data_IF_842191752258
#
_entry.id   IF_842191752258
#
_cell.length_a   1.000
_cell.length_b   1.000
_cell.length_c   1.000
_cell.angle_alpha   90.00
_cell.angle_beta   90.00
_cell.angle_gamma   90.00
#
_symmetry.space_group_name_H-M   'P 1'
#
loop_
_entity.id
_entity.type
_entity.pdbx_description
1 polymer ?
#
# COMPACT_ATOMS: atom_id res chain seq x y z
N UNK A 1 -22.32 -38.03 20.21
CA UNK A 1 -21.77 -38.66 21.61
C UNK A 1 -20.94 -37.72 22.37
N UNK A 2 -21.38 -38.77 23.34
CA UNK A 2 -21.01 -38.15 24.75
C UNK A 2 -19.72 -38.07 24.80
N UNK A 3 -19.10 -36.96 25.03
CA UNK A 3 -17.55 -36.47 25.36
C UNK A 3 -16.49 -37.94 26.28
N UNK A 4 -17.42 -38.26 27.21
CA UNK A 4 -17.17 -39.75 27.97
C UNK A 4 -17.40 -41.27 27.25
N UNK A 5 -17.84 -40.97 25.68
CA UNK A 5 -17.72 -42.14 24.62
C UNK A 5 -17.16 -41.86 23.71
N UNK A 6 -15.73 -40.86 23.65
CA UNK A 6 -14.92 -40.75 22.71
C UNK A 6 -13.77 -42.23 23.04
N UNK A 7 -13.27 -41.92 22.24
CA UNK A 7 -12.07 -43.40 21.72
C UNK A 7 -10.62 -42.31 21.96
N UNK A 8 -9.88 -42.56 22.57
CA UNK A 8 -8.53 -41.96 22.51
C UNK A 8 -8.42 -41.60 20.92
N UNK A 9 -8.56 -42.46 19.89
CA UNK A 9 -8.33 -42.05 18.66
C UNK A 9 -9.05 -41.38 17.86
N UNK A 10 -10.05 -40.98 18.53
CA UNK A 10 -11.03 -39.46 18.18
C UNK A 10 -10.54 -38.56 18.68
N UNK A 11 -10.20 -38.31 19.61
CA UNK A 11 -9.51 -37.26 20.76
C UNK A 11 -7.91 -37.18 19.46
N UNK A 12 -7.43 -38.28 19.49
CA UNK A 12 -6.32 -37.66 18.38
C UNK A 12 -6.81 -37.36 17.24
N UNK A 13 -7.57 -37.65 16.72
CA UNK A 13 -7.72 -37.09 15.10
C UNK A 13 -8.42 -35.44 15.03
N UNK A 14 -9.27 -35.07 16.22
CA UNK A 14 -9.79 -33.93 16.55
C UNK A 14 -8.71 -33.06 16.74
N UNK A 15 -7.64 -33.35 17.59
CA UNK A 15 -6.07 -32.85 17.84
C UNK A 15 -5.56 -32.63 16.17
N UNK A 16 -5.45 -33.47 15.64
CA UNK A 16 -4.41 -33.85 14.07
C UNK A 16 -5.40 -32.43 13.21
N UNK A 17 -6.42 -32.26 13.09
CA UNK A 17 -7.39 -31.47 12.47
C UNK A 17 -7.23 -30.17 12.96
N UNK A 18 -7.22 -29.99 14.12
CA UNK A 18 -6.79 -28.39 14.76
C UNK A 18 -5.80 -27.82 14.48
N UNK A 19 -4.51 -28.87 14.27
CA UNK A 19 -3.03 -28.64 14.40
C UNK A 19 -2.52 -28.55 12.84
N UNK A 20 -3.60 -29.26 11.85
CA UNK A 20 -3.42 -28.96 10.73
C UNK A 20 -4.22 -27.10 10.10
N UNK A 21 -5.20 -26.98 10.77
CA UNK A 21 -5.90 -25.79 10.20
C UNK A 21 -4.98 -25.06 11.05
N UNK A 22 -4.37 -24.93 12.52
CA UNK A 22 -3.74 -24.07 13.30
C UNK A 22 -2.41 -23.76 12.09
N UNK A 23 -1.86 -24.64 11.30
CA UNK A 23 -0.56 -24.83 10.47
C UNK A 23 -1.01 -24.31 9.12
N UNK A 24 -1.67 -24.55 8.48
CA UNK A 24 -2.24 -23.48 7.46
C UNK A 24 -2.23 -22.06 7.37
N UNK A 25 -3.01 -21.88 8.30
CA UNK A 25 -3.23 -20.27 8.90
C UNK A 25 -1.85 -19.50 9.47
N UNK A 26 -0.53 -20.57 9.99
CA UNK A 26 0.50 -20.24 10.41
C UNK A 26 1.16 -19.55 9.17
N UNK A 27 1.13 -20.30 8.20
CA UNK A 27 2.28 -19.78 6.63
C UNK A 27 2.28 -18.47 6.73
N UNK A 28 3.47 -18.32 7.15
CA UNK A 28 3.87 -16.75 6.74
C UNK A 28 3.69 -16.38 4.89
N UNK A 29 2.92 -14.85 4.80
CA UNK A 29 2.67 -14.70 3.65
C UNK A 29 4.17 -14.45 2.53
N UNK A 30 3.86 -15.14 1.50
CA UNK A 30 5.17 -15.07 0.40
C UNK A 30 5.13 -13.44 -0.71
N UNK A 31 5.78 -12.32 -0.62
CA UNK A 31 5.57 -11.43 -1.06
C UNK A 31 6.14 -11.54 -2.50
N UNK A 32 6.34 -12.71 -2.62
CA UNK A 32 6.88 -12.85 -4.32
C UNK A 32 5.78 -13.34 -5.42
N UNK A 33 5.08 -14.28 -4.43
CA UNK A 33 3.98 -14.95 -4.92
C UNK A 33 2.70 -14.19 -4.73
N UNK A 34 2.37 -13.49 -3.67
CA UNK A 34 1.37 -12.18 -3.41
C UNK A 34 1.20 -11.46 -4.78
N UNK A 35 2.33 -10.95 -5.51
CA UNK A 35 2.05 -10.18 -6.73
C UNK A 35 1.33 -10.16 -7.36
N UNK A 36 0.52 -11.19 -7.65
CA UNK A 36 -0.76 -11.25 -8.90
C UNK A 36 -1.40 -9.97 -9.31
N UNK A 37 -1.53 -10.25 -10.92
CA UNK A 37 -2.07 -8.87 -11.28
C UNK A 37 -3.48 -9.10 -10.80
N UNK A 38 -3.99 -10.06 -10.08
CA UNK A 38 -5.03 -9.81 -9.69
C UNK A 38 -5.55 -9.51 -7.87
N UNK A 39 -5.09 -8.60 -7.56
CA UNK A 39 -4.65 -7.99 -6.52
C UNK A 39 -6.07 -8.01 -5.56
N UNK A 40 -7.20 -8.72 -5.15
CA UNK A 40 -8.37 -9.32 -5.21
C UNK A 40 -8.43 -9.62 -3.25
N UNK A 41 -7.50 -9.97 -3.22
CA UNK A 41 -7.68 -10.72 -1.71
C UNK A 41 -6.19 -11.81 -1.32
N UNK A 42 -5.68 -11.45 -0.43
CA UNK A 42 -4.36 -12.17 0.06
C UNK A 42 -4.84 -13.57 0.43
N UNK A 43 -3.71 -14.31 0.41
CA UNK A 43 -3.65 -15.89 0.33
C UNK A 43 -4.74 -16.31 1.80
N UNK A 44 -4.25 -15.18 3.10
CA UNK A 44 -4.70 -15.56 4.29
C UNK A 44 -6.25 -15.65 4.32
N UNK A 45 -6.79 -14.13 3.33
CA UNK A 45 -8.21 -13.98 3.38
C UNK A 45 -8.76 -15.26 2.37
N UNK A 46 -8.47 -15.93 1.16
CA UNK A 46 -8.58 -16.93 1.07
C UNK A 46 -9.23 -18.21 1.92
N UNK A 47 -7.84 -18.53 2.96
CA UNK A 47 -8.14 -19.39 4.15
C UNK A 47 -9.33 -19.01 4.77
N UNK A 48 -9.22 -17.64 5.13
CA UNK A 48 -10.53 -17.17 6.12
C UNK A 48 -11.91 -17.57 5.12
N UNK A 49 -12.10 -17.02 4.01
CA UNK A 49 -13.20 -17.75 3.20
C UNK A 49 -13.79 -18.81 3.27
N UNK A 50 -12.51 -19.65 3.02
CA UNK A 50 -12.31 -21.39 2.99
C UNK A 50 -13.18 -21.75 4.02
N UNK A 51 -12.93 -21.52 5.49
CA UNK A 51 -13.27 -21.44 6.57
C UNK A 51 -14.61 -21.49 6.82
N UNK A 52 -15.11 -20.28 6.59
CA UNK A 52 -16.12 -19.45 7.12
C UNK A 52 -17.17 -20.93 5.85
N UNK A 53 -16.81 -20.69 4.38
CA UNK A 53 -17.87 -21.52 3.54
C UNK A 53 -17.74 -22.83 3.99
N UNK A 54 -16.82 -23.92 4.45
CA UNK A 54 -16.93 -24.92 5.01
C UNK A 54 -17.78 -25.24 6.57
N UNK A 55 -18.06 -23.94 7.39
CA UNK A 55 -18.83 -23.73 8.50
C UNK A 55 -17.69 -24.30 9.54
N UNK A 56 -16.39 -24.05 9.67
CA UNK A 56 -15.43 -24.30 10.08
C UNK A 56 -15.19 -23.64 11.41
N UNK A 57 -15.40 -22.46 11.17
CA UNK A 57 -15.84 -21.10 12.26
C UNK A 57 -17.04 -21.05 12.67
N UNK A 58 -18.04 -22.04 12.59
CA UNK A 58 -19.33 -22.78 13.65
C UNK A 58 -18.88 -23.27 14.56
N UNK A 59 -17.95 -24.30 14.13
CA UNK A 59 -17.57 -25.40 14.84
C UNK A 59 -16.25 -24.85 15.61
N UNK A 60 -15.33 -23.91 15.65
CA UNK A 60 -14.63 -23.52 16.46
C UNK A 60 -15.48 -22.34 17.75
N UNK A 61 -16.42 -21.53 17.22
CA UNK A 61 -17.05 -20.61 18.23
C UNK A 61 -17.90 -21.99 19.05
N UNK A 62 -18.01 -22.87 19.00
CA UNK A 62 -19.30 -24.21 19.53
C UNK A 62 -17.61 -24.61 20.54
N UNK A 63 -17.00 -25.44 19.99
CA UNK A 63 -15.23 -25.61 20.92
C UNK A 63 -14.76 -24.57 21.77
N UNK A 64 -14.75 -22.88 21.43
CA UNK A 64 -14.36 -22.03 22.73
C UNK A 64 -15.31 -22.09 23.09
N UNK A 65 -16.95 -22.08 23.59
CA UNK A 65 -18.28 -22.18 24.40
C UNK A 65 -18.19 -23.29 25.08
N UNK A 66 -18.18 -24.11 25.02
CA UNK A 66 -18.39 -25.36 25.33
C UNK A 66 -17.02 -26.13 26.26
N UNK A 67 -18.10 -25.95 27.45
CA UNK A 67 -16.90 -26.00 28.76
C UNK A 67 -16.79 -27.72 28.64
N UNK A 68 -17.49 -28.29 28.39
CA UNK A 68 -16.78 -30.13 27.99
C UNK A 68 -15.92 -30.05 27.05
N UNK A 69 -15.25 -29.05 26.32
CA UNK A 69 -14.40 -29.23 24.82
C UNK A 69 -13.13 -27.95 25.35
N UNK A 70 -12.55 -28.43 26.67
CA UNK A 70 -11.77 -27.39 27.26
C UNK A 70 -10.69 -27.74 26.99
N UNK A 71 -10.17 -29.10 26.70
CA UNK A 71 -9.02 -29.47 26.09
C UNK A 71 -8.15 -28.96 25.06
N UNK A 72 -9.21 -28.45 23.97
CA UNK A 72 -8.90 -27.83 23.01
C UNK A 72 -8.68 -26.11 23.14
N UNK A 73 -8.86 -26.06 24.37
CA UNK A 73 -8.91 -23.99 24.45
C UNK A 73 -7.72 -23.30 23.63
N UNK A 74 -6.55 -24.18 24.07
CA UNK A 74 -5.63 -23.36 23.29
C UNK A 74 -5.62 -23.45 21.79
N UNK A 75 -5.48 -24.72 21.38
CA UNK A 75 -5.52 -24.91 20.02
C UNK A 75 -6.95 -24.16 19.29
N UNK A 76 -7.63 -23.83 19.85
CA UNK A 76 -8.59 -23.10 19.62
C UNK A 76 -8.42 -21.43 19.62
N UNK A 77 -7.61 -21.35 20.75
CA UNK A 77 -7.12 -19.93 21.25
C UNK A 77 -6.20 -19.60 19.74
N UNK A 78 -5.37 -20.21 19.35
CA UNK A 78 -4.26 -20.09 18.76
C UNK A 78 -4.55 -20.31 17.38
N UNK A 79 -5.65 -20.71 16.95
CA UNK A 79 -6.09 -20.76 15.57
C UNK A 79 -7.16 -19.31 15.26
N UNK A 80 -8.05 -18.55 16.00
CA UNK A 80 -8.76 -17.32 15.90
C UNK A 80 -7.63 -16.54 16.48
N UNK A 81 -6.52 -16.65 16.92
CA UNK A 81 -5.42 -15.18 16.71
C UNK A 81 -4.80 -14.90 15.34
N UNK A 82 -4.72 -16.26 14.63
CA UNK A 82 -4.23 -16.45 13.57
C UNK A 82 -5.05 -15.99 12.71
N UNK A 83 -6.44 -16.13 12.96
CA UNK A 83 -7.44 -15.91 11.87
C UNK A 83 -7.67 -14.34 11.85
N UNK A 84 -7.49 -13.59 13.18
CA UNK A 84 -7.31 -12.11 13.15
C UNK A 84 -5.55 -11.65 13.16
N UNK A 85 -4.52 -11.88 12.52
CA UNK A 85 -3.36 -11.68 12.54
C UNK A 85 -3.31 -10.53 11.89
N UNK A 86 -4.15 -10.43 10.88
CA UNK A 86 -3.69 -9.25 10.05
C UNK A 86 -4.67 -7.93 9.98
N UNK A 87 -5.43 -8.16 10.93
CA UNK A 87 -6.61 -7.24 11.30
C UNK A 87 -6.53 -6.31 12.30
N UNK A 88 -6.95 -5.27 12.41
CA UNK A 88 -6.46 -4.22 13.42
C UNK A 88 -7.94 -4.49 14.19
N UNK A 89 -8.21 -4.77 15.81
CA UNK A 89 -9.70 -4.67 15.95
C UNK A 89 -10.30 -2.98 16.22
N UNK A 90 -9.79 -2.54 15.99
CA UNK A 90 -10.26 -0.56 15.94
C UNK A 90 -11.23 -0.63 14.23
N UNK A 91 -10.42 -1.04 13.73
CA UNK A 91 -10.88 -1.39 11.78
C UNK A 91 -11.99 -2.20 11.83
N UNK A 92 -12.37 -3.17 12.59
CA UNK A 92 -12.89 -4.80 12.28
C UNK A 92 -14.09 -3.95 12.79
N UNK A 93 -14.17 -3.27 14.49
CA UNK A 93 -15.39 -2.67 15.12
C UNK A 93 -15.57 -1.83 14.34
N UNK A 94 -15.03 -0.95 13.76
CA UNK A 94 -16.00 0.43 13.08
C UNK A 94 -16.22 -0.31 11.77
N UNK A 95 -15.98 -1.07 10.68
CA UNK A 95 -16.51 -1.95 9.63
C UNK A 95 -17.99 -2.80 10.07
N UNK A 96 -18.06 -3.57 11.20
CA UNK A 96 -19.08 -4.49 11.98
C UNK A 96 -20.18 -3.29 12.30
N UNK A 97 -19.87 -2.25 12.87
CA UNK A 97 -21.30 -0.92 12.67
C UNK A 97 -22.20 -0.88 11.62
N UNK A 98 -22.06 -1.17 10.85
CA UNK A 98 -23.14 -0.78 9.81
C UNK A 98 -23.16 0.56 8.79
N UNK A 99 -22.16 1.19 9.56
CA UNK A 99 -21.77 2.39 8.91
C UNK A 99 -21.17 2.18 7.40
N UNK A 100 -21.27 1.66 6.98
CA UNK A 100 -20.83 1.30 5.12
C UNK A 100 -21.11 2.28 4.82
N UNK A 101 -22.83 3.05 4.41
CA UNK A 101 -23.20 4.00 3.99
C UNK A 101 -22.90 5.70 4.46
N UNK A 102 -22.31 5.72 5.58
CA UNK A 102 -22.25 7.09 5.69
C UNK A 102 -20.32 6.85 5.57
N UNK A 103 -19.02 6.28 5.90
CA UNK A 103 -18.01 5.80 5.18
C UNK A 103 -18.02 5.53 4.06
N UNK A 104 -18.74 4.86 2.79
CA UNK A 104 -18.42 4.79 1.53
C UNK A 104 -19.13 6.69 1.27
N UNK A 105 -19.67 7.77 1.61
CA UNK A 105 -19.50 8.71 1.07
C UNK A 105 -18.18 9.21 1.53
N UNK A 106 -17.79 9.17 3.03
CA UNK A 106 -16.43 9.72 3.28
C UNK A 106 -15.41 9.10 2.52
N UNK A 107 -15.13 7.62 2.05
CA UNK A 107 -14.07 7.37 1.37
C UNK A 107 -14.33 7.77 -0.26
N UNK A 108 -15.72 8.02 -0.97
CA UNK A 108 -15.98 8.40 -2.35
C UNK A 108 -15.71 10.06 -2.52
N UNK A 109 -15.34 10.51 -1.33
CA UNK A 109 -15.30 12.24 -0.89
C UNK A 109 -13.81 12.00 -1.12
N UNK A 110 -12.90 10.85 -0.47
CA UNK A 110 -11.61 11.06 -0.11
C UNK A 110 -10.59 10.95 -1.91
N UNK A 111 -11.19 9.52 -1.85
CA UNK A 111 -11.36 9.51 -3.81
C UNK A 111 -11.15 10.31 -4.40
N UNK A 112 -12.40 11.35 -4.65
CA UNK A 112 -12.52 12.47 -5.32
C UNK A 112 -11.67 13.60 -5.28
N UNK A 113 -10.92 14.16 -3.47
CA UNK A 113 -9.82 14.71 -3.72
C UNK A 113 -8.50 14.17 -4.07
N UNK A 114 -8.37 12.97 -3.81
CA UNK A 114 -6.82 12.53 -4.62
C UNK A 114 -6.95 12.50 -6.10
N UNK A 115 -8.17 12.04 -6.29
CA UNK A 115 -8.11 12.50 -7.98
C UNK A 115 -8.39 13.77 -8.78
N UNK A 116 -8.38 15.00 -7.95
CA UNK A 116 -8.78 16.29 -8.33
C UNK A 116 -7.19 16.82 -8.25
N UNK A 117 -6.59 16.05 -6.99
CA UNK A 117 -4.95 16.47 -6.95
C UNK A 117 -3.84 15.82 -8.03
N UNK A 118 -4.47 14.37 -7.82
CA UNK A 118 -3.92 14.36 -9.72
C UNK A 118 -3.81 14.71 -11.00
N UNK A 119 -5.17 15.08 -11.17
CA UNK A 119 -5.08 15.78 -12.27
C UNK A 119 -4.90 17.52 -12.06
N UNK A 120 -4.70 18.02 -11.03
CA UNK A 120 -3.87 19.13 -10.78
C UNK A 120 -2.27 19.20 -11.16
N UNK A 121 -1.89 18.25 -10.57
CA UNK A 121 -0.30 18.06 -11.07
C UNK A 121 -0.04 17.22 -12.45
N UNK A 122 -1.29 16.67 -12.89
CA UNK A 122 -1.32 16.16 -14.61
C UNK A 122 -1.16 17.96 -15.22
N UNK A 123 -2.16 18.30 -14.75
CA UNK A 123 -2.08 19.79 -15.62
C UNK A 123 -1.03 20.67 -15.52
N UNK A 124 -0.34 20.98 -14.55
CA UNK A 124 0.87 21.38 -14.30
C UNK A 124 1.88 20.54 -14.77
N UNK A 125 2.08 19.23 -14.89
CA UNK A 125 3.08 18.53 -15.66
C UNK A 125 3.06 19.07 -17.27
N UNK A 126 1.56 18.89 -17.72
CA UNK A 126 1.38 19.13 -19.41
C UNK A 126 1.78 20.52 -19.27
N UNK A 127 1.16 22.10 -18.75
CA UNK A 127 1.67 23.00 -18.75
C UNK A 127 3.42 23.40 -18.82
N UNK A 128 4.20 22.68 -17.87
CA UNK A 128 6.23 22.69 -17.99
C UNK A 128 6.06 21.78 -19.19
N UNK A 129 5.75 20.96 -19.85
CA UNK A 129 5.96 20.97 -21.00
C UNK A 129 5.67 21.03 -22.23
N UNK A 130 6.99 21.20 -22.82
CA UNK A 130 6.84 22.25 -24.21
C UNK A 130 6.12 21.29 -25.53
N UNK A 131 5.29 22.17 -25.78
CA UNK A 131 4.17 22.15 -27.08
C UNK A 131 4.62 21.07 -28.37
N UNK A 132 6.15 21.62 -28.49
CA UNK A 132 7.02 20.58 -29.27
C UNK A 132 7.46 19.84 -29.40
N UNK A 133 7.87 18.97 -30.26
CA UNK A 133 8.94 17.85 -29.74
C UNK A 133 10.11 17.89 -29.68
N UNK A 134 11.20 17.09 -28.60
CA UNK A 134 12.21 17.25 -28.14
C UNK A 134 13.50 17.96 -29.14
N UNK A 135 13.05 17.63 -30.48
CA UNK A 135 14.07 17.94 -31.89
C UNK A 135 13.88 18.84 -32.29
N UNK A 136 12.75 20.62 -31.67
CA UNK A 136 12.39 21.59 -32.07
C UNK A 136 13.42 22.75 -31.85
N UNK A 137 14.38 22.67 -32.42
CA UNK A 137 15.82 23.91 -32.26
C UNK A 137 15.15 25.10 -32.59
N UNK A 138 14.40 25.61 -31.73
CA UNK A 138 13.65 27.26 -31.68
C UNK A 138 14.66 27.89 -30.66
N UNK A 139 15.53 29.06 -30.74
CA UNK A 139 16.19 29.90 -30.28
C UNK A 139 15.53 31.61 -30.30
N UNK A 140 16.19 31.53 -28.98
CA UNK A 140 15.51 32.99 -28.64
C UNK A 140 16.69 34.02 -28.30
N UNK A 141 16.46 35.22 -28.33
CA UNK A 141 17.13 36.52 -28.07
C UNK A 141 16.51 37.08 -26.72
N UNK A 142 16.99 37.39 -25.42
CA UNK A 142 16.60 38.36 -24.60
C UNK A 142 16.97 39.59 -24.73
N UNK A 143 16.52 40.68 -24.93
CA UNK A 143 17.11 42.19 -25.31
C UNK A 143 16.35 43.12 -23.36
N UNK A 144 17.04 43.83 -22.93
CA UNK A 144 16.88 44.48 -22.32
C UNK A 144 17.65 43.87 -20.33
N UNK A 145 18.26 42.62 -20.47
CA UNK A 145 19.31 42.13 -19.14
C UNK A 145 20.58 43.13 -19.83
N UNK A 146 20.71 44.04 -18.57
CA UNK A 146 21.58 45.00 -18.41
C UNK A 146 23.15 44.35 -18.13
N UNK A 147 23.37 43.15 -18.59
CA UNK A 147 24.31 42.27 -18.14
C UNK A 147 26.14 42.00 -18.82
N UNK A 148 25.52 42.77 -20.37
CA UNK A 148 27.02 42.43 -21.26
C UNK A 148 26.72 44.48 -21.21
N UNK A 149 29.14 44.71 -21.39
CA UNK A 149 29.28 45.51 -22.28
C UNK A 149 29.27 45.20 -23.62
N UNK A 150 28.92 46.43 -24.48
CA UNK A 150 28.48 45.92 -25.88
C UNK A 150 28.75 44.78 -26.58
N UNK A 151 27.33 44.47 -27.29
CA UNK A 151 27.04 43.78 -28.15
C UNK A 151 27.07 42.16 -28.47
N UNK A 152 27.50 41.19 -27.16
CA UNK A 152 26.79 40.41 -27.29
C UNK A 152 26.01 39.92 -26.70
N UNK A 153 25.22 39.28 -27.96
CA UNK A 153 23.79 38.46 -27.69
C UNK A 153 23.51 36.77 -27.93
N UNK A 154 23.82 36.41 -26.77
CA UNK A 154 24.14 34.95 -26.88
C UNK A 154 22.39 34.27 -26.96
N UNK A 155 22.47 33.62 -28.20
CA UNK A 155 21.39 32.92 -28.37
C UNK A 155 20.98 31.93 -27.21
N UNK A 156 19.64 31.72 -26.72
CA UNK A 156 19.30 30.76 -25.47
C UNK A 156 18.22 29.76 -26.27
N UNK A 157 18.38 28.37 -25.88
CA UNK A 157 17.49 27.27 -26.54
C UNK A 157 16.35 27.52 -25.36
N UNK A 158 15.12 27.17 -26.12
CA UNK A 158 13.98 27.14 -25.31
C UNK A 158 14.14 26.48 -23.50
N UNK A 159 14.18 26.00 -23.84
CA UNK A 159 14.84 24.57 -22.61
C UNK A 159 15.80 25.10 -21.68
N UNK A 160 16.94 25.57 -21.90
CA UNK A 160 17.28 26.54 -21.04
C UNK A 160 16.83 27.67 -20.18
N UNK A 161 15.38 28.22 -21.29
CA UNK A 161 15.11 29.32 -20.40
C UNK A 161 14.67 29.21 -18.86
N UNK A 162 14.22 28.29 -18.92
CA UNK A 162 13.69 28.32 -16.85
C UNK A 162 15.17 27.67 -16.09
N UNK A 163 15.80 27.59 -16.75
CA UNK A 163 17.59 27.23 -15.63
C UNK A 163 18.63 28.44 -15.88
N UNK A 164 17.67 29.40 -16.32
CA UNK A 164 18.85 30.79 -16.74
C UNK A 164 19.03 31.34 -15.48
N UNK A 165 20.38 31.25 -15.15
CA UNK A 165 21.18 31.84 -14.49
C UNK A 165 22.24 33.33 -15.03
N UNK A 166 22.38 34.23 -14.65
CA UNK A 166 23.56 34.92 -15.38
C UNK A 166 24.87 34.33 -14.77
N UNK A 167 25.21 33.25 -14.23
CA UNK A 167 26.54 32.70 -14.70
C UNK A 167 26.75 31.34 -15.21
N UNK A 168 25.48 31.10 -15.88
CA UNK A 168 26.05 29.90 -16.79
C UNK A 168 26.85 30.09 -17.83
N UNK A 169 27.64 29.32 -18.09
CA UNK A 169 28.75 29.25 -18.93
C UNK A 169 29.72 30.42 -18.60
N UNK A 170 29.74 30.86 -17.37
CA UNK A 170 31.25 31.51 -16.79
C UNK A 170 31.44 30.42 -15.67
N UNK A 171 33.09 30.75 -15.80
CA UNK A 171 34.14 29.57 -15.31
C UNK A 171 33.90 29.92 -13.17
N UNK A 172 33.32 29.05 -12.88
CA UNK A 172 33.34 29.21 -11.38
C UNK A 172 34.46 30.19 -10.82
N UNK A 173 34.56 30.85 -10.19
CA UNK A 173 35.44 31.46 -8.99
C UNK A 173 35.87 30.83 -8.34
N UNK A 174 37.56 30.33 -8.90
CA UNK A 174 37.98 29.83 -7.73
C UNK A 174 38.52 30.06 -6.18
N UNK A 175 37.63 29.41 -5.67
CA UNK A 175 37.35 29.79 -4.27
C UNK A 175 38.76 28.90 -3.29
N UNK A 176 39.37 30.02 -2.50
CA UNK A 176 40.29 29.70 -1.70
C UNK A 176 40.33 28.80 -0.94
N UNK A 177 41.04 27.81 -0.26
CA UNK A 177 40.55 26.06 -0.11
C UNK A 177 40.41 26.55 1.76
N UNK A 178 40.96 27.82 2.31
CA UNK A 178 40.50 28.20 3.70
C UNK A 178 39.39 28.91 3.65
N UNK A 179 37.72 28.86 3.13
CA UNK A 179 36.59 29.39 3.21
C UNK A 179 35.55 28.72 3.09
N UNK A 180 35.49 27.13 3.12
CA UNK A 180 34.81 26.14 2.88
C UNK A 180 34.28 25.55 4.29
N UNK A 181 33.37 26.53 4.61
CA UNK A 181 32.88 26.27 5.87
C UNK A 181 31.36 25.74 5.69
#
# INVERSE_FOLDING_TARGET
QDWEQRQEEDTLLIERILLLVRNVLHVPPDPTEEQGVDGDASVHDRVLWALHISGMDDLLKFLASAQVEQQWALHVLEIISLMFRDQSPEELAARGQGTAGAEHGEDTRELETLRQRELAEKRARALQRPSRHSRFGGSYVLQGLKTAPQGRVDPLHLLQLKNYSHDLGKEPRRVPRHRQA
#
